data_IF_627617045257
#
_entry.id   IF_627617045257
#
_cell.length_a   1.000
_cell.length_b   1.000
_cell.length_c   1.000
_cell.angle_alpha   90.00
_cell.angle_beta   90.00
_cell.angle_gamma   90.00
#
_symmetry.space_group_name_H-M   'P 1'
#
loop_
_entity.id
_entity.type
_entity.pdbx_description
1 polymer ?
#
# COMPACT_ATOMS: atom_id res chain seq x y z
N UNK A 1 -26.85 -31.24 -8.50
CA UNK A 1 -25.18 -31.56 -8.92
C UNK A 1 -24.77 -30.05 -9.09
N UNK A 2 -25.05 -29.99 -10.86
CA UNK A 2 -24.71 -28.47 -11.30
C UNK A 2 -24.36 -27.43 -10.00
N UNK A 3 -25.30 -27.35 -9.41
CA UNK A 3 -25.62 -25.59 -8.09
C UNK A 3 -24.47 -25.95 -7.15
N UNK A 4 -24.33 -27.47 -6.93
CA UNK A 4 -23.46 -27.66 -5.68
C UNK A 4 -21.95 -27.59 -6.46
N UNK A 5 -21.57 -27.80 -7.30
CA UNK A 5 -20.61 -27.55 -7.93
C UNK A 5 -20.08 -26.17 -8.29
N UNK A 6 -20.85 -25.47 -8.85
CA UNK A 6 -20.92 -23.88 -8.67
C UNK A 6 -20.57 -23.04 -7.62
N UNK A 7 -21.32 -23.39 -6.57
CA UNK A 7 -20.87 -22.71 -5.22
C UNK A 7 -19.80 -23.25 -5.04
N UNK A 8 -19.08 -24.85 -4.83
CA UNK A 8 -17.97 -24.79 -4.35
C UNK A 8 -16.53 -23.93 -4.98
N UNK A 9 -16.81 -24.01 -6.53
CA UNK A 9 -16.11 -22.89 -7.04
C UNK A 9 -15.90 -21.69 -6.96
N UNK A 10 -17.31 -20.78 -6.42
CA UNK A 10 -16.76 -19.57 -6.03
C UNK A 10 -16.47 -19.59 -4.54
N UNK A 11 -16.48 -20.35 -3.42
CA UNK A 11 -16.33 -20.55 -2.35
C UNK A 11 -14.60 -20.82 -2.05
N UNK A 12 -14.71 -21.74 -2.84
CA UNK A 12 -12.73 -21.85 -3.56
C UNK A 12 -12.02 -20.16 -3.62
N UNK A 13 -12.68 -19.74 -4.54
CA UNK A 13 -12.40 -18.76 -5.13
C UNK A 13 -12.22 -17.33 -4.13
N UNK A 14 -13.41 -17.50 -3.48
CA UNK A 14 -13.67 -16.66 -2.23
C UNK A 14 -12.61 -16.91 -1.25
N UNK A 15 -12.17 -18.26 -1.08
CA UNK A 15 -11.06 -18.29 -0.20
C UNK A 15 -9.78 -18.10 -0.44
N UNK A 16 -9.62 -18.30 -1.83
CA UNK A 16 -8.51 -17.96 -2.28
C UNK A 16 -8.29 -16.08 -2.19
N UNK A 17 -9.59 -15.49 -2.57
CA UNK A 17 -9.35 -13.89 -2.85
C UNK A 17 -9.24 -13.14 -1.27
N UNK A 18 -9.44 -14.33 -0.11
CA UNK A 18 -8.96 -14.04 1.60
C UNK A 18 -7.83 -13.95 1.55
N UNK A 19 -7.05 -15.44 1.00
CA UNK A 19 -5.77 -15.47 1.31
C UNK A 19 -4.76 -14.35 0.66
N UNK A 20 -4.90 -14.35 -0.67
CA UNK A 20 -4.04 -13.04 -1.35
C UNK A 20 -4.64 -11.85 -0.32
N UNK A 21 -5.98 -11.23 -0.35
CA UNK A 21 -5.70 -10.38 0.75
C UNK A 21 -4.86 -10.17 1.92
N UNK A 22 -4.64 -11.64 2.69
CA UNK A 22 -3.98 -11.69 3.74
C UNK A 22 -2.69 -11.54 3.40
N UNK A 23 -2.30 -12.03 2.12
CA UNK A 23 -0.39 -11.77 1.91
C UNK A 23 -0.16 -10.21 1.49
N UNK A 24 -1.34 -9.84 1.03
CA UNK A 24 -1.54 -8.35 0.72
C UNK A 24 -1.06 -7.46 1.54
N UNK A 25 -1.72 -7.75 2.97
CA UNK A 25 -1.40 -7.16 4.16
C UNK A 25 -0.20 -7.08 5.09
N UNK A 26 0.64 -8.34 4.71
CA UNK A 26 2.02 -8.60 4.70
C UNK A 26 3.09 -7.93 4.66
N UNK A 27 2.53 -7.87 3.13
CA UNK A 27 3.12 -6.70 2.49
C UNK A 27 4.85 -7.05 2.14
N UNK A 28 4.84 -8.50 1.96
CA UNK A 28 6.24 -8.48 2.26
C UNK A 28 7.08 -7.90 0.25
N UNK A 29 6.82 -7.21 -0.11
CA UNK A 29 7.20 -6.77 -1.34
C UNK A 29 7.30 -5.14 -1.57
N UNK A 30 6.61 -4.40 -0.37
CA UNK A 30 6.64 -2.99 -0.11
C UNK A 30 6.10 -2.44 -1.60
N UNK A 31 4.87 -3.04 -2.01
CA UNK A 31 4.13 -2.70 -3.20
C UNK A 31 3.31 -1.24 -3.33
N UNK A 32 3.71 -0.11 -3.35
CA UNK A 32 3.30 1.11 -3.67
C UNK A 32 1.85 1.21 -3.50
N UNK A 33 1.20 0.31 -4.23
CA UNK A 33 -0.15 0.22 -4.44
C UNK A 33 -1.03 -0.94 -3.72
N UNK A 34 -0.53 -1.41 -2.85
CA UNK A 34 -0.51 -2.54 -1.76
C UNK A 34 -2.22 -2.37 -1.47
N UNK A 35 -2.41 -0.91 -1.02
CA UNK A 35 -3.80 -0.64 -0.51
C UNK A 35 -4.90 -0.57 -1.47
N UNK A 36 -4.55 -0.85 -3.01
CA UNK A 36 -5.96 -0.98 -3.88
C UNK A 36 -5.86 -2.32 -3.73
N UNK A 37 -4.85 -3.22 -4.28
CA UNK A 37 -4.70 -4.39 -4.38
C UNK A 37 -5.55 -5.14 -3.20
N UNK A 38 -5.11 -4.61 -1.64
CA UNK A 38 -6.28 -5.36 -0.78
C UNK A 38 -7.99 -5.10 -0.64
N UNK A 39 -7.66 -3.94 -1.01
CA UNK A 39 -9.03 -3.01 -1.24
C UNK A 39 -9.85 -4.21 -2.46
N UNK A 40 -9.37 -4.23 -3.52
CA UNK A 40 -9.97 -5.06 -4.45
C UNK A 40 -9.98 -6.14 -4.24
N UNK A 41 -9.48 -7.43 -3.72
CA UNK A 41 -9.29 -8.55 -3.10
C UNK A 41 -10.65 -8.43 -2.20
N UNK A 42 -10.51 -7.67 -1.52
CA UNK A 42 -11.99 -7.61 -0.23
C UNK A 42 -13.24 -7.56 -0.98
N UNK A 43 -12.96 -6.74 -1.84
CA UNK A 43 -14.82 -6.37 -2.79
C UNK A 43 -15.22 -8.16 -3.49
N UNK A 44 -14.30 -8.58 -4.34
CA UNK A 44 -13.95 -9.55 -4.73
C UNK A 44 -14.63 -10.53 -3.87
N UNK A 45 -13.85 -10.82 -2.69
CA UNK A 45 -14.12 -12.07 -1.88
C UNK A 45 -15.68 -11.59 -1.30
N UNK A 46 -16.58 -10.49 -1.03
CA UNK A 46 -17.63 -10.09 -0.66
C UNK A 46 -18.59 -10.58 -2.06
N UNK A 47 -18.28 -10.25 -2.94
CA UNK A 47 -19.18 -10.68 -4.11
C UNK A 47 -18.81 -11.93 -4.61
N UNK A 48 -18.23 -12.57 -4.50
CA UNK A 48 -17.84 -14.13 -4.55
C UNK A 48 -18.61 -15.03 -3.51
N UNK A 49 -18.69 -14.40 -2.28
CA UNK A 49 -19.26 -14.46 -1.52
C UNK A 49 -20.93 -14.54 -1.52
N UNK A 50 -21.17 -13.70 -1.84
CA UNK A 50 -22.65 -12.90 -1.76
C UNK A 50 -23.28 -13.88 -2.87
N UNK A 51 -22.71 -14.28 -4.01
CA UNK A 51 -23.05 -15.02 -5.43
C UNK A 51 -23.18 -16.19 -5.07
N UNK A 52 -22.01 -17.06 -4.28
CA UNK A 52 -22.33 -18.32 -3.70
C UNK A 52 -23.39 -18.40 -2.68
N UNK A 53 -23.87 -17.63 -2.00
CA UNK A 53 -25.22 -17.60 -1.07
C UNK A 53 -26.34 -17.56 -1.55
N UNK A 54 -26.42 -16.75 -2.93
CA UNK A 54 -27.24 -16.48 -4.03
C UNK A 54 -27.73 -17.35 -4.65
N UNK A 55 -27.09 -18.43 -5.08
CA UNK A 55 -27.14 -19.68 -5.59
C UNK A 55 -27.61 -20.77 -4.85
N UNK A 56 -27.59 -21.01 -3.44
CA UNK A 56 -27.94 -21.91 -2.46
C UNK A 56 -29.47 -21.11 -1.92
N UNK A 57 -29.85 -19.97 -2.33
CA UNK A 57 -30.90 -19.43 -1.51
C UNK A 57 -32.51 -20.21 -2.69
N UNK A 58 -33.22 -20.71 -1.99
CA UNK A 58 -34.56 -20.71 -3.10
C UNK A 58 -34.92 -19.34 -3.68
N UNK A 59 -35.60 -19.63 -4.82
CA UNK A 59 -35.81 -18.62 -5.92
C UNK A 59 -37.14 -17.59 -4.83
N UNK A 60 -36.95 -16.20 -5.11
CA UNK A 60 -37.67 -15.41 -4.29
C UNK A 60 -37.51 -14.32 -3.51
N UNK A 61 -37.80 -14.29 -2.35
CA UNK A 61 -38.00 -12.50 -1.59
C UNK A 61 -36.15 -13.58 -0.53
N UNK A 62 -35.95 -14.73 -0.40
CA UNK A 62 -34.70 -14.94 0.13
C UNK A 62 -33.28 -14.88 -0.65
N UNK A 63 -33.26 -15.24 -2.31
CA UNK A 63 -32.24 -14.66 -3.02
C UNK A 63 -32.38 -12.96 -2.84
N UNK A 64 -33.62 -12.27 -2.79
CA UNK A 64 -33.21 -10.80 -2.54
C UNK A 64 -32.53 -10.36 -1.83
N UNK A 65 -32.83 -10.95 -0.47
CA UNK A 65 -32.33 -10.49 0.97
C UNK A 65 -30.91 -10.60 0.83
N UNK A 66 -29.96 -12.00 0.53
CA UNK A 66 -28.87 -12.12 0.09
C UNK A 66 -28.22 -11.36 -0.86
N UNK A 67 -29.03 -10.87 -2.17
CA UNK A 67 -28.48 -9.87 -2.95
C UNK A 67 -28.51 -8.42 -2.37
N UNK A 68 -28.91 -7.98 -1.44
CA UNK A 68 -29.61 -6.65 -1.32
C UNK A 68 -28.24 -6.62 -0.25
N UNK A 69 -28.53 -7.66 1.06
CA UNK A 69 -27.28 -7.45 1.94
C UNK A 69 -25.90 -8.08 1.32
N UNK A 70 -25.58 -8.20 0.75
CA UNK A 70 -24.17 -8.43 -0.10
C UNK A 70 -24.07 -7.03 -1.62
N UNK A 71 -24.97 -6.20 -1.37
CA UNK A 71 -24.79 -5.05 -1.89
C UNK A 71 -24.65 -3.54 -1.13
N UNK A 72 -25.53 -4.26 0.38
CA UNK A 72 -25.24 -2.82 0.93
C UNK A 72 -23.39 -3.22 1.58
N UNK A 73 -23.20 -4.91 2.03
CA UNK A 73 -21.63 -4.77 2.32
C UNK A 73 -20.62 -4.22 1.06
N UNK A 74 -20.65 -4.84 0.17
CA UNK A 74 -20.30 -4.20 -0.70
C UNK A 74 -19.92 -2.63 -0.93
N UNK A 75 -21.09 -1.89 -1.25
CA UNK A 75 -21.31 -0.62 -1.07
C UNK A 75 -20.65 0.20 -0.21
N UNK A 76 -21.07 -0.58 1.43
CA UNK A 76 -20.24 -0.42 2.91
C UNK A 76 -18.64 -0.13 2.57
N UNK A 77 -17.85 -1.21 2.15
CA UNK A 77 -16.47 -1.41 1.69
C UNK A 77 -15.57 -0.31 0.50
N UNK A 78 -16.54 0.06 -0.53
CA UNK A 78 -16.29 0.89 -1.53
C UNK A 78 -16.09 2.19 -1.02
N UNK A 79 -17.24 2.60 0.19
CA UNK A 79 -17.52 3.74 0.99
C UNK A 79 -16.37 4.45 1.60
N UNK A 80 -16.15 3.02 2.86
CA UNK A 80 -14.45 3.00 3.53
C UNK A 80 -13.36 3.33 2.71
N UNK A 81 -13.20 2.54 1.71
CA UNK A 81 -11.83 2.70 0.76
C UNK A 81 -12.06 4.14 0.25
N UNK A 82 -13.11 4.70 -0.28
CA UNK A 82 -12.86 6.01 -0.83
C UNK A 82 -12.89 6.95 0.44
N UNK A 83 -13.33 7.17 1.90
CA UNK A 83 -12.75 7.84 2.64
C UNK A 83 -11.62 7.74 3.10
N UNK A 84 -10.97 6.87 2.81
CA UNK A 84 -9.74 6.60 3.43
C UNK A 84 -8.72 7.25 2.29
N UNK A 85 -8.95 7.07 1.32
CA UNK A 85 -8.50 7.79 0.25
C UNK A 85 -8.40 9.10 0.23
N UNK A 86 -9.43 9.61 0.81
CA UNK A 86 -9.72 11.47 1.24
C UNK A 86 -8.65 11.96 1.96
N UNK A 87 -8.52 11.17 3.15
CA UNK A 87 -7.45 11.79 4.42
C UNK A 87 -6.15 10.67 3.88
N UNK A 88 -5.81 10.12 2.56
CA UNK A 88 -4.16 10.28 2.23
C UNK A 88 -3.94 11.60 1.77
N UNK A 89 -3.09 12.16 2.34
CA UNK A 89 -2.01 12.44 2.11
C UNK A 89 -1.28 12.94 0.55
N UNK A 90 -1.61 13.66 -0.30
CA UNK A 90 -0.93 13.27 -1.53
C UNK A 90 0.66 13.87 -1.58
N UNK A 91 1.26 13.21 -1.60
CA UNK A 91 2.85 13.28 -1.64
C UNK A 91 3.45 13.78 -2.62
N UNK A 92 4.34 15.06 -2.59
CA UNK A 92 4.97 15.73 -3.77
C UNK A 92 6.29 15.50 -3.41
N UNK A 93 6.38 14.90 -4.92
CA UNK A 93 7.73 14.76 -5.31
C UNK A 93 8.80 15.76 -5.27
N UNK A 94 9.79 15.92 -4.63
CA UNK A 94 10.47 17.43 -4.60
C UNK A 94 11.67 17.00 -5.53
N UNK A 95 12.56 15.99 -5.44
CA UNK A 95 13.22 15.72 -6.41
C UNK A 95 13.99 13.78 -6.20
N UNK A 96 14.34 13.52 -7.31
CA UNK A 96 14.71 12.21 -8.22
C UNK A 96 16.00 11.64 -8.45
N UNK A 97 16.42 10.92 -8.18
CA UNK A 97 17.99 10.64 -8.24
C UNK A 97 17.76 9.01 -8.73
N UNK A 98 18.08 8.35 -10.04
CA UNK A 98 17.81 6.98 -10.35
C UNK A 98 19.08 6.68 -10.90
N UNK A 99 19.45 5.29 -10.44
CA UNK A 99 20.43 4.64 -10.70
C UNK A 99 19.86 2.99 -10.43
N UNK A 100 20.87 2.38 -11.79
CA UNK A 100 20.36 0.82 -11.83
C UNK A 100 18.90 0.21 -12.02
N UNK A 101 17.60 1.07 -12.38
CA UNK A 101 16.51 0.48 -12.48
C UNK A 101 15.90 0.87 -10.88
N UNK A 102 16.65 1.83 -9.59
CA UNK A 102 15.95 2.49 -8.83
C UNK A 102 15.99 3.56 -8.69
N UNK A 103 15.56 4.43 -7.76
CA UNK A 103 14.34 5.21 -7.62
C UNK A 103 14.76 6.14 -6.22
N UNK A 104 15.60 6.71 -5.82
CA UNK A 104 15.25 7.74 -4.49
C UNK A 104 14.75 9.36 -4.93
N UNK A 105 13.43 9.11 -4.05
CA UNK A 105 12.35 10.23 -4.32
C UNK A 105 12.15 10.88 -2.98
N UNK A 106 12.35 12.45 -3.01
CA UNK A 106 12.44 13.06 -1.93
C UNK A 106 11.10 13.23 -1.91
N UNK A 107 10.35 13.35 -0.60
CA UNK A 107 8.67 12.86 -0.75
C UNK A 107 8.34 14.09 0.14
N UNK A 108 7.88 14.98 -0.25
CA UNK A 108 7.16 15.96 0.78
C UNK A 108 5.58 15.27 1.01
N UNK A 109 5.19 14.94 2.43
CA UNK A 109 3.80 14.58 2.53
C UNK A 109 3.45 16.67 3.43
N UNK A 110 2.34 17.01 2.57
CA UNK A 110 1.26 18.18 3.35
C UNK A 110 0.65 18.18 3.94
N UNK A 111 1.06 17.89 5.27
CA UNK A 111 -0.20 17.86 6.19
C UNK A 111 -0.82 18.96 6.30
N UNK A 112 -2.64 19.02 6.50
CA UNK A 112 -2.98 20.45 6.72
C UNK A 112 -2.13 21.05 7.72
N UNK A 113 -1.85 22.50 7.34
CA UNK A 113 -0.93 23.42 8.21
C UNK A 113 0.37 23.59 7.78
N UNK A 114 0.76 24.19 6.79
CA UNK A 114 2.11 24.95 6.54
C UNK A 114 3.27 24.63 6.85
N UNK A 115 3.81 22.85 7.16
CA UNK A 115 4.17 22.67 7.95
C UNK A 115 4.93 21.71 7.46
N UNK A 116 6.22 21.20 6.22
CA UNK A 116 5.79 19.59 5.40
C UNK A 116 6.75 19.22 6.54
N UNK A 117 6.93 17.55 5.90
CA UNK A 117 7.30 16.22 6.56
C UNK A 117 7.91 15.66 5.28
N UNK A 118 9.52 15.99 5.23
CA UNK A 118 10.12 15.70 4.29
C UNK A 118 10.51 13.64 4.48
N UNK A 119 10.33 13.05 3.62
CA UNK A 119 10.66 11.66 4.14
C UNK A 119 11.49 11.52 2.06
N UNK A 120 12.28 10.41 2.35
CA UNK A 120 13.05 9.37 1.54
C UNK A 120 12.67 8.28 1.15
N UNK A 121 12.38 7.70 -0.11
CA UNK A 121 11.67 6.25 -0.34
C UNK A 121 12.47 6.04 -1.35
N UNK A 122 12.97 5.04 -1.78
CA UNK A 122 13.20 4.19 -2.59
C UNK A 122 12.16 3.72 -3.16
N UNK A 123 12.22 3.63 -4.67
CA UNK A 123 11.04 3.38 -5.52
C UNK A 123 11.97 2.16 -6.33
N UNK A 124 11.40 1.11 -7.13
CA UNK A 124 12.04 -0.20 -8.06
C UNK A 124 10.40 -0.49 -8.51
N UNK A 125 10.79 -0.53 -9.95
CA UNK A 125 10.17 -1.02 -11.07
C UNK A 125 9.15 0.00 -11.53
N UNK A 126 8.10 -0.46 -12.36
CA UNK A 126 6.95 0.47 -12.77
C UNK A 126 5.69 0.00 -13.15
N UNK A 127 4.65 0.90 -13.18
CA UNK A 127 3.06 0.42 -12.93
C UNK A 127 2.24 -0.48 -12.00
N UNK A 128 1.65 -1.29 -12.17
CA UNK A 128 0.87 -1.56 -10.73
C UNK A 128 2.09 -2.27 -9.91
N UNK A 129 2.68 -3.16 -10.19
CA UNK A 129 3.44 -3.38 -9.57
C UNK A 129 5.05 -2.60 -9.06
N UNK A 130 4.63 -1.67 -8.66
CA UNK A 130 6.08 -0.50 -8.46
C UNK A 130 5.89 -0.89 -6.89
N UNK A 131 7.09 -0.96 -6.37
CA UNK A 131 7.82 -1.03 -5.39
C UNK A 131 8.01 0.22 -4.41
N UNK A 132 7.78 0.70 -2.95
CA UNK A 132 7.77 1.95 -2.57
C UNK A 132 8.41 1.29 -1.34
N UNK A 133 9.63 1.92 -0.50
CA UNK A 133 9.97 1.61 0.62
C UNK A 133 10.82 2.90 1.14
N UNK A 134 10.17 3.24 2.11
CA UNK A 134 10.97 4.52 3.39
C UNK A 134 12.04 3.85 3.86
N UNK A 135 13.00 4.83 3.23
CA UNK A 135 14.11 5.01 3.87
C UNK A 135 14.97 5.87 4.74
N UNK A 136 14.22 7.17 4.71
CA UNK A 136 14.30 8.04 5.59
C UNK A 136 13.08 8.98 5.92
N UNK A 137 13.02 9.31 7.13
CA UNK A 137 11.81 9.64 7.53
C UNK A 137 11.88 11.22 8.50
N UNK A 138 11.53 12.37 8.11
CA UNK A 138 11.84 13.45 8.93
C UNK A 138 10.92 13.35 9.87
N UNK A 139 10.74 14.72 10.95
CA UNK A 139 9.89 15.54 11.70
C UNK A 139 9.41 16.55 10.74
N UNK A 140 8.22 17.47 11.23
CA UNK A 140 7.44 18.41 11.23
C UNK A 140 8.21 20.02 11.25
N UNK A 141 8.70 20.23 9.78
CA UNK A 141 8.95 21.86 9.47
C UNK A 141 10.97 20.97 10.06
N UNK A 142 10.73 20.17 9.51
CA UNK A 142 12.56 19.45 9.55
C UNK A 142 13.57 20.59 8.15
N UNK A 143 14.27 19.98 7.95
CA UNK A 143 15.52 20.40 7.24
C UNK A 143 15.00 19.37 5.95
N UNK A 144 14.91 19.93 4.73
CA UNK A 144 15.21 19.23 3.39
C UNK A 144 16.13 18.29 3.02
N UNK A 145 16.21 17.36 2.80
CA UNK A 145 17.35 16.23 2.79
C UNK A 145 18.61 16.80 1.34
N UNK A 146 19.37 17.30 1.41
CA UNK A 146 20.36 18.53 0.61
C UNK A 146 20.94 17.58 0.51
N UNK A 147 21.34 16.18 0.11
CA UNK A 147 21.55 14.94 -0.66
C UNK A 147 21.31 14.20 -0.64
N UNK A 148 20.72 12.59 -1.54
CA UNK A 148 20.38 11.69 -1.32
C UNK A 148 20.98 10.97 -2.51
N UNK A 149 21.65 9.81 -2.37
CA UNK A 149 22.38 9.30 -3.34
C UNK A 149 22.59 7.89 -2.96
N UNK A 150 22.80 6.57 -3.80
CA UNK A 150 23.24 5.53 -4.14
C UNK A 150 25.00 5.24 -3.39
N UNK A 151 25.02 5.10 -2.76
CA UNK A 151 26.53 4.99 -2.46
C UNK A 151 27.35 3.14 -2.88
N UNK A 152 26.14 2.75 -2.97
CA UNK A 152 26.35 1.15 -3.89
C UNK A 152 25.42 1.21 -4.55
N UNK A 153 25.42 -0.40 -4.69
CA UNK A 153 24.41 -1.22 -5.31
C UNK A 153 22.72 -1.52 -4.44
N UNK A 154 23.83 -1.67 -3.00
CA UNK A 154 22.22 -1.94 -1.94
C UNK A 154 22.42 -0.82 -0.76
N UNK A 155 23.38 -0.03 -1.35
CA UNK A 155 23.07 1.33 -0.08
C UNK A 155 22.96 2.89 -0.28
N UNK A 156 21.94 3.04 0.54
CA UNK A 156 21.55 4.74 0.26
C UNK A 156 22.32 5.54 1.68
N UNK A 157 22.22 6.55 0.98
CA UNK A 157 22.43 7.59 2.00
C UNK A 157 22.12 9.05 1.74
N UNK A 158 21.47 9.14 3.09
CA UNK A 158 20.86 10.48 3.07
C UNK A 158 20.99 11.55 3.96
N UNK A 159 21.37 12.95 3.33
CA UNK A 159 21.97 13.57 4.31
C UNK A 159 20.85 14.98 4.37
N UNK A 160 20.60 15.12 5.75
CA UNK A 160 19.96 15.93 6.25
C UNK A 160 20.46 17.01 7.45
N UNK A 161 20.93 18.76 7.11
CA UNK A 161 21.58 19.14 7.63
C UNK A 161 22.82 18.56 8.02
N UNK A 162 23.39 18.82 9.26
CA UNK A 162 24.73 18.06 9.41
C UNK A 162 24.60 16.60 9.52
N UNK A 163 23.55 15.88 9.25
CA UNK A 163 23.52 14.31 10.10
C UNK A 163 23.64 13.42 8.30
N UNK A 164 24.04 12.34 8.78
CA UNK A 164 24.44 11.53 7.61
C UNK A 164 23.95 10.46 7.99
N UNK A 165 22.78 9.82 7.19
CA UNK A 165 21.89 8.07 7.13
C UNK A 165 22.07 7.36 6.18
N UNK A 166 22.81 6.29 6.65
CA UNK A 166 22.98 5.41 5.94
C UNK A 166 21.84 3.94 6.30
N UNK A 167 21.41 3.59 5.01
CA UNK A 167 21.24 2.07 4.87
C UNK A 167 21.02 1.04 3.87
N UNK A 168 20.89 0.18 4.58
CA UNK A 168 20.90 -0.98 3.12
C UNK A 168 19.55 -1.26 3.04
N UNK A 169 19.83 -1.87 1.53
CA UNK A 169 17.98 -1.91 0.74
C UNK A 169 18.30 -3.24 -0.16
N UNK A 170 17.56 -4.20 0.20
CA UNK A 170 17.45 -5.67 -0.68
C UNK A 170 17.02 -5.20 -1.65
N UNK A 171 17.82 -5.80 -2.57
CA UNK A 171 17.06 -5.57 -4.10
C UNK A 171 16.13 -5.91 -4.71
N UNK A 172 15.66 -7.09 -4.15
CA UNK A 172 14.34 -7.70 -4.20
C UNK A 172 13.21 -7.52 -3.46
N UNK A 173 13.39 -7.53 -2.67
CA UNK A 173 11.88 -7.01 -1.22
C UNK A 173 11.66 -5.72 -1.12
N UNK A 174 12.83 -4.66 -1.29
CA UNK A 174 13.13 -3.26 -1.03
C UNK A 174 12.82 -3.30 0.22
N UNK A 175 12.83 -4.21 1.30
CA UNK A 175 13.31 -4.48 2.68
C UNK A 175 14.62 -3.40 3.14
N UNK A 176 14.59 -2.40 3.61
CA UNK A 176 15.66 -1.77 4.35
C UNK A 176 15.87 -1.30 5.63
N UNK A 177 17.17 -1.53 5.69
CA UNK A 177 17.65 -1.27 7.45
C UNK A 177 18.79 -0.58 7.53
N UNK A 178 19.02 0.14 8.90
CA UNK A 178 17.22 0.94 9.04
C UNK A 178 16.57 1.39 8.36
N UNK A 179 15.31 1.58 8.39
CA UNK A 179 14.84 2.73 8.66
C UNK A 179 14.80 4.28 9.62
N UNK A 180 15.85 4.80 8.93
CA UNK A 180 15.90 5.99 9.95
C UNK A 180 14.47 7.04 9.97
N UNK A 181 14.14 6.96 11.33
CA UNK A 181 13.02 7.90 12.12
C UNK A 181 13.67 9.32 12.66
N UNK A 182 13.09 10.02 12.51
CA UNK A 182 14.12 11.44 12.91
C UNK A 182 12.90 11.56 14.16
N UNK A 183 12.84 11.58 15.57
CA UNK A 183 12.13 12.10 16.58
C UNK A 183 12.06 13.79 17.07
N UNK A 184 13.45 13.89 16.69
CA UNK A 184 13.55 15.39 16.74
C UNK A 184 14.44 15.96 15.79
N UNK A 185 14.58 17.60 15.42
CA UNK A 185 15.50 17.97 14.01
C UNK A 185 16.76 18.46 14.99
N UNK A 186 17.40 17.95 16.43
CA UNK A 186 18.76 17.76 16.66
C UNK A 186 19.61 17.03 16.95
N UNK A 187 18.47 15.70 16.94
CA UNK A 187 19.48 13.92 17.12
C UNK A 187 19.29 13.60 15.69
N UNK A 188 20.75 13.37 15.54
CA UNK A 188 21.16 11.50 14.61
C UNK A 188 20.89 10.58 15.76
#
# INVERSE_FOLDING_TARGET
MRKLRGVLVLAACAVIAVVVAGVALADPFHLRHIRWFTASAVLLAVLLVTAAFALLAPRGVVRLIVLGLGAVAALGWVGIVALATQVTVENRSVSEVTDAGRRLVVVESEPVAARPVYAVVVRAGTGVFEQEAVVYQGVEAGPVPSEVRFVDADTVEVRTGPCVYRSEVEAVTLAVDPVHRTLRHDTC
#
